data_IF_920090339467
#
_entry.id   IF_920090339467
#
_cell.length_a   1.000
_cell.length_b   1.000
_cell.length_c   1.000
_cell.angle_alpha   90.00
_cell.angle_beta   90.00
_cell.angle_gamma   90.00
#
_symmetry.space_group_name_H-M   'P 1'
#
loop_
_entity.id
_entity.type
_entity.pdbx_description
1 polymer ?
#
# COMPACT_ATOMS: atom_id res chain seq x y z
N UNK A 1 -16.19 -10.55 -10.35
CA UNK A 1 -15.75 -9.55 -9.69
C UNK A 1 -15.42 -8.60 -10.79
N UNK A 2 -15.73 -7.22 -10.63
CA UNK A 2 -15.11 -5.94 -11.13
C UNK A 2 -13.82 -6.28 -12.28
N UNK A 3 -13.58 -6.39 -13.33
CA UNK A 3 -12.13 -6.39 -13.97
C UNK A 3 -11.29 -5.82 -13.32
N UNK A 4 -11.12 -4.32 -12.47
CA UNK A 4 -10.88 -3.70 -11.53
C UNK A 4 -10.40 -3.95 -10.32
N UNK A 5 -10.86 -5.08 -10.07
CA UNK A 5 -11.03 -5.10 -8.49
C UNK A 5 -9.50 -6.03 -7.77
N UNK A 6 -8.97 -5.71 -7.35
CA UNK A 6 -7.63 -6.07 -6.58
C UNK A 6 -7.76 -6.36 -5.03
N UNK A 7 -7.83 -7.64 -4.53
CA UNK A 7 -7.28 -8.24 -3.27
C UNK A 7 -6.10 -8.85 -2.30
N UNK A 8 -5.77 -8.39 -1.68
CA UNK A 8 -4.35 -8.68 -1.46
C UNK A 8 -4.48 -9.17 0.07
N UNK A 9 -3.45 -10.44 0.49
CA UNK A 9 -3.32 -10.25 2.07
C UNK A 9 -1.95 -9.67 2.35
N UNK A 10 -1.55 -8.67 3.17
CA UNK A 10 -1.19 -7.48 3.71
C UNK A 10 -0.09 -8.65 4.88
N UNK A 11 0.64 -8.17 4.61
CA UNK A 11 2.08 -8.78 6.02
C UNK A 11 2.91 -7.40 6.23
N UNK A 12 3.16 -7.36 7.89
CA UNK A 12 4.15 -6.24 8.42
C UNK A 12 4.60 -7.40 9.53
N UNK A 13 5.63 -6.77 9.62
CA UNK A 13 6.98 -7.12 10.76
C UNK A 13 8.17 -6.30 11.00
N UNK A 14 8.80 -6.68 11.58
CA UNK A 14 9.70 -6.09 11.97
C UNK A 14 10.59 -6.66 11.98
N UNK A 15 12.46 -6.74 11.65
CA UNK A 15 13.42 -7.20 11.59
C UNK A 15 14.68 -6.54 12.45
N UNK A 16 15.56 -7.03 13.08
CA UNK A 16 16.87 -6.65 13.18
C UNK A 16 17.62 -6.48 12.04
N UNK A 17 18.08 -5.35 11.66
CA UNK A 17 19.12 -5.12 10.54
C UNK A 17 20.44 -4.35 10.89
N UNK A 18 21.74 -4.66 11.19
CA UNK A 18 22.77 -3.99 11.36
C UNK A 18 22.61 -3.01 12.96
N UNK A 19 21.00 -3.44 13.90
CA UNK A 19 21.30 -2.93 15.15
C UNK A 19 20.47 -2.18 14.72
N UNK A 20 19.13 -2.04 14.09
CA UNK A 20 17.95 -0.90 13.66
C UNK A 20 16.74 -2.22 13.41
N UNK A 21 15.58 -1.97 13.93
CA UNK A 21 14.33 -2.41 13.67
C UNK A 21 14.08 -1.69 12.65
N UNK A 22 13.85 -2.52 11.42
CA UNK A 22 13.56 -2.47 9.99
C UNK A 22 11.96 -2.64 9.84
N UNK A 23 11.24 -2.03 9.02
CA UNK A 23 10.05 -2.67 8.88
C UNK A 23 9.98 -3.26 7.52
N UNK A 24 9.11 -4.52 7.19
CA UNK A 24 8.79 -5.86 6.16
C UNK A 24 7.93 -5.26 5.81
N UNK A 25 7.67 -5.85 4.76
CA UNK A 25 6.29 -6.08 4.20
C UNK A 25 6.20 -7.36 2.91
N UNK A 26 5.11 -8.08 2.76
CA UNK A 26 4.76 -8.75 2.04
C UNK A 26 3.34 -8.70 1.35
N UNK A 27 3.01 -8.75 0.08
CA UNK A 27 1.13 -8.94 -0.35
C UNK A 27 1.21 -10.27 -1.37
N UNK A 28 0.06 -10.90 -0.72
CA UNK A 28 0.18 -12.37 -1.72
C UNK A 28 -1.54 -12.14 -1.89
N UNK A 29 -1.58 -12.18 -3.05
CA UNK A 29 -2.68 -12.69 -4.05
C UNK A 29 -3.60 -13.70 -3.87
N UNK A 30 -4.60 -13.27 -3.22
CA UNK A 30 -5.61 -14.71 -2.77
C UNK A 30 -6.06 -15.51 -3.96
N UNK A 31 -5.38 -16.93 -4.01
CA UNK A 31 -5.37 -17.52 -4.73
C UNK A 31 -4.48 -17.82 -6.38
N UNK A 32 -3.37 -17.26 -5.70
CA UNK A 32 -2.05 -17.00 -6.57
C UNK A 32 -1.39 -17.63 -5.63
N UNK A 33 -0.06 -18.63 -5.84
CA UNK A 33 1.06 -19.12 -5.20
C UNK A 33 2.21 -17.76 -5.06
N UNK A 34 1.86 -16.78 -5.69
CA UNK A 34 2.84 -15.69 -6.02
C UNK A 34 3.01 -14.68 -4.66
N UNK A 35 4.08 -14.19 -4.01
CA UNK A 35 4.28 -13.64 -3.08
C UNK A 35 5.27 -12.00 -3.37
N UNK A 36 4.88 -11.43 -3.30
CA UNK A 36 5.81 -9.77 -3.47
C UNK A 36 6.19 -9.82 -2.29
N UNK A 37 7.55 -9.70 -2.40
CA UNK A 37 8.18 -9.30 -0.78
C UNK A 37 8.92 -8.03 -0.84
N UNK A 38 8.65 -6.92 0.16
CA UNK A 38 9.25 -5.66 -0.25
C UNK A 38 10.25 -5.10 0.63
N UNK A 39 10.74 -4.31 0.69
CA UNK A 39 12.12 -4.78 1.57
C UNK A 39 11.49 -3.23 2.63
N UNK A 40 11.01 -1.97 2.02
CA UNK A 40 10.27 -1.43 2.61
C UNK A 40 8.63 -0.87 2.33
N UNK A 41 8.33 -0.35 3.80
CA UNK A 41 6.98 0.11 3.40
C UNK A 41 6.51 1.57 2.56
N UNK A 42 7.59 1.57 2.13
CA UNK A 42 7.14 2.75 0.63
C UNK A 42 7.73 2.26 -0.22
N UNK A 43 8.22 0.90 -0.74
CA UNK A 43 8.69 0.17 -2.00
C UNK A 43 6.96 -0.53 -2.22
N UNK A 44 6.61 -1.36 -0.47
CA UNK A 44 4.89 -1.56 -1.01
C UNK A 44 3.81 -0.64 -1.14
N UNK A 45 4.26 0.50 -0.95
CA UNK A 45 3.07 1.56 -1.37
C UNK A 45 3.14 1.97 -2.82
N UNK A 46 4.44 2.16 -3.27
CA UNK A 46 4.77 2.30 -4.99
C UNK A 46 3.99 1.03 -5.63
N UNK A 47 3.74 -0.16 -4.96
CA UNK A 47 3.81 -1.04 -5.49
C UNK A 47 1.99 -1.33 -6.22
N UNK A 48 1.55 -0.81 -4.87
CA UNK A 48 0.07 -0.18 -4.54
C UNK A 48 -0.20 0.59 -5.12
N UNK A 49 -0.01 1.99 -5.69
CA UNK A 49 0.04 2.65 -6.74
C UNK A 49 0.16 2.49 -7.92
N UNK A 50 1.12 1.71 -8.33
CA UNK A 50 1.37 1.47 -9.78
C UNK A 50 0.25 0.68 -10.28
N UNK A 51 -0.32 -0.79 -9.70
CA UNK A 51 -1.70 -1.32 -9.44
C UNK A 51 -2.97 -1.15 -9.76
N UNK A 52 -3.11 0.34 -8.43
CA UNK A 52 -4.36 1.39 -9.08
C UNK A 52 -4.46 1.97 -10.13
N UNK A 53 -3.33 2.37 -10.38
CA UNK A 53 -2.88 3.49 -11.44
C UNK A 53 -3.02 2.84 -12.98
N UNK A 54 -2.70 1.62 -13.45
CA UNK A 54 -3.51 0.46 -14.44
C UNK A 54 -5.10 0.37 -14.76
N UNK A 55 -5.62 0.60 -13.43
CA UNK A 55 -7.02 0.11 -13.73
C UNK A 55 -7.73 1.23 -13.53
N UNK A 56 -6.95 2.68 -13.61
CA UNK A 56 -7.78 3.99 -13.68
C UNK A 56 -6.74 4.94 -13.67
N UNK A 57 -7.38 5.93 -13.77
CA UNK A 57 -6.76 7.45 -13.69
C UNK A 57 -7.21 8.25 -12.45
N UNK A 58 -6.76 7.26 -11.15
CA UNK A 58 -6.79 7.35 -9.80
C UNK A 58 -5.88 8.14 -9.47
N UNK A 59 -5.78 9.27 -8.08
CA UNK A 59 -5.28 9.88 -7.26
C UNK A 59 -4.49 8.93 -6.46
N UNK A 60 -3.23 8.11 -5.81
CA UNK A 60 -3.16 7.71 -5.04
C UNK A 60 -2.16 8.56 -4.16
N UNK A 61 -2.35 8.70 -3.07
CA UNK A 61 -1.50 9.29 -1.96
C UNK A 61 -1.64 8.40 -0.86
N UNK A 62 -0.06 8.22 -0.01
CA UNK A 62 0.11 7.41 1.08
C UNK A 62 0.66 8.93 2.07
N UNK A 63 0.32 8.69 3.37
CA UNK A 63 1.33 9.53 4.47
C UNK A 63 2.00 8.29 5.31
N UNK A 64 3.11 8.33 5.72
CA UNK A 64 3.86 7.09 6.61
C UNK A 64 4.35 7.56 7.71
N UNK A 65 3.93 7.51 8.66
CA UNK A 65 4.28 8.31 10.12
C UNK A 65 5.05 7.03 11.36
N UNK A 66 6.50 7.10 11.13
CA UNK A 66 7.02 6.16 12.10
C UNK A 66 7.52 6.37 12.97
N UNK A 67 6.71 5.70 14.63
CA UNK A 67 6.62 6.70 16.01
C UNK A 67 7.80 5.80 16.72
N UNK A 68 8.95 6.34 16.66
CA UNK A 68 9.95 5.30 18.11
C UNK A 68 9.84 6.22 19.26
N UNK A 69 8.75 5.73 20.17
CA UNK A 69 9.25 6.27 21.67
C UNK A 69 9.21 4.91 22.51
N UNK A 70 10.36 5.17 23.63
CA UNK A 70 10.31 4.19 24.96
C UNK A 70 10.06 2.74 24.75
N UNK A 71 10.84 2.18 23.43
CA UNK A 71 11.36 0.29 22.87
C UNK A 71 9.33 0.59 22.13
N UNK A 72 8.40 1.05 22.27
CA UNK A 72 7.11 0.97 21.58
C UNK A 72 7.43 1.57 20.22
N UNK A 73 7.57 1.05 18.95
CA UNK A 73 7.66 0.83 18.01
C UNK A 73 6.51 1.28 17.25
N UNK A 74 5.76 2.49 16.23
CA UNK A 74 4.74 1.92 15.69
C UNK A 74 4.67 2.42 14.67
N UNK A 75 4.16 2.24 13.38
CA UNK A 75 3.68 2.62 11.98
C UNK A 75 2.45 3.07 11.82
N UNK A 76 1.83 4.28 11.55
CA UNK A 76 0.58 4.38 10.92
C UNK A 76 0.99 4.65 9.44
N UNK A 77 0.18 4.21 8.39
CA UNK A 77 -0.18 4.26 7.18
C UNK A 77 -1.15 4.49 6.97
N UNK A 78 -1.31 5.90 6.04
CA UNK A 78 -2.80 6.38 5.76
C UNK A 78 -2.58 6.34 4.49
N UNK A 79 -3.89 5.88 3.79
CA UNK A 79 -3.63 5.65 2.34
C UNK A 79 -5.07 6.59 1.77
N UNK A 80 -4.91 7.31 0.52
CA UNK A 80 -6.40 7.81 0.45
C UNK A 80 -6.21 7.74 -1.20
N UNK A 81 -7.20 6.77 -2.22
CA UNK A 81 -7.33 6.98 -3.12
C UNK A 81 -8.52 7.97 -3.77
N UNK A 82 -8.37 8.70 -4.74
CA UNK A 82 -9.18 9.38 -4.97
C UNK A 82 -9.98 8.55 -6.77
N UNK A 83 -10.98 8.60 -6.83
CA UNK A 83 -11.34 8.49 -8.36
C UNK A 83 -11.17 9.71 -9.33
N UNK A 84 -10.80 9.90 -10.32
CA UNK A 84 -11.24 11.04 -10.90
C UNK A 84 -12.52 11.61 -11.13
N UNK A 85 -13.11 12.87 -10.82
CA UNK A 85 -14.27 13.65 -11.21
C UNK A 85 -15.04 13.56 -12.21
N UNK A 86 -16.16 12.19 -11.94
CA UNK A 86 -16.82 11.98 -13.34
C UNK A 86 -17.32 13.24 -13.87
N UNK A 87 -16.30 13.34 -15.43
CA UNK A 87 -16.65 14.88 -15.70
C UNK A 87 -18.40 14.46 -16.38
N UNK A 88 -19.53 13.62 -16.21
CA UNK A 88 -20.25 12.99 -17.06
C UNK A 88 -21.33 13.70 -16.15
N UNK A 89 -21.30 14.84 -15.03
CA UNK A 89 -21.92 15.69 -14.68
C UNK A 89 -22.56 17.13 -14.69
N UNK A 90 -21.91 17.65 -15.83
CA UNK A 90 -22.09 18.72 -16.76
C UNK A 90 -23.09 19.09 -17.61
N UNK A 91 -24.25 18.13 -18.03
CA UNK A 91 -25.43 19.02 -18.80
C UNK A 91 -26.57 18.78 -18.23
N UNK A 92 -26.82 19.75 -18.01
CA UNK A 92 -28.16 20.05 -17.19
C UNK A 92 -29.10 21.03 -18.30
#
# INVERSE_FOLDING_TARGET
MPPDYLAYMLRLWQLEEQGQLVWRASLEEPGKEERNNFASIYELLDFLEQQTNQTGNYTFRHHVVEKNENEDTSIEIKITVKSPKDVRKQEK
#
